data_IF_089442592324
#
_entry.id   IF_089442592324
#
_cell.length_a   1.000
_cell.length_b   1.000
_cell.length_c   1.000
_cell.angle_alpha   90.00
_cell.angle_beta   90.00
_cell.angle_gamma   90.00
#
_symmetry.space_group_name_H-M   'P 1'
#
loop_
_entity.id
_entity.type
_entity.pdbx_description
1 polymer ?
#
# COMPACT_ATOMS: atom_id res chain seq x y z
N UNK A 1 -12.41 8.19 -19.88
CA UNK A 1 -12.33 8.73 -18.07
C UNK A 1 -11.13 7.79 -17.60
N UNK A 2 -9.85 8.30 -17.59
CA UNK A 2 -8.58 7.11 -16.96
C UNK A 2 -8.97 6.89 -15.71
N UNK A 3 -8.70 5.27 -15.59
CA UNK A 3 -9.15 4.82 -14.16
C UNK A 3 -7.70 4.97 -13.16
N UNK A 4 -8.66 5.29 -12.20
CA UNK A 4 -7.98 5.96 -10.60
C UNK A 4 -8.00 4.68 -9.35
N UNK A 5 -6.78 4.59 -9.48
CA UNK A 5 -6.85 3.75 -8.53
C UNK A 5 -6.34 4.72 -6.91
N UNK A 6 -6.98 3.72 -5.79
CA UNK A 6 -6.57 4.19 -4.58
C UNK A 6 -5.53 3.41 -4.03
N UNK A 7 -4.15 4.36 -3.64
CA UNK A 7 -2.90 3.36 -3.45
C UNK A 7 -2.56 3.35 -1.87
N UNK A 8 -2.72 2.18 -1.56
CA UNK A 8 -2.15 1.78 -0.65
C UNK A 8 -0.29 1.72 -0.05
N UNK A 9 0.32 2.12 -0.28
CA UNK A 9 2.23 1.74 0.58
C UNK A 9 2.65 1.41 2.12
N UNK A 10 2.10 0.28 1.99
CA UNK A 10 2.74 -0.43 3.54
C UNK A 10 4.05 0.20 4.04
N UNK A 11 4.72 -0.07 5.19
CA UNK A 11 5.19 0.37 6.15
C UNK A 11 5.53 -0.24 7.08
N UNK A 12 6.58 -0.15 7.83
CA UNK A 12 6.63 -0.51 9.79
C UNK A 12 7.91 -0.14 10.02
N UNK A 13 7.62 0.04 11.32
CA UNK A 13 9.29 0.62 12.10
C UNK A 13 10.00 0.37 12.07
N UNK A 14 10.51 -1.14 12.28
CA UNK A 14 11.76 -1.84 12.19
C UNK A 14 12.39 -1.94 10.43
N UNK A 15 11.61 -1.45 9.27
CA UNK A 15 12.19 -1.31 8.09
C UNK A 15 12.54 0.27 7.86
N UNK A 16 13.73 0.44 6.96
CA UNK A 16 13.86 1.47 6.21
C UNK A 16 12.78 2.44 5.62
N UNK A 17 12.45 3.46 6.25
CA UNK A 17 11.68 4.38 5.32
C UNK A 17 11.24 5.12 3.97
N UNK A 18 13.29 5.23 3.75
CA UNK A 18 13.63 5.72 2.47
C UNK A 18 13.17 4.58 1.52
N UNK A 19 13.31 3.37 1.73
CA UNK A 19 12.87 2.27 0.84
C UNK A 19 10.99 2.31 0.65
N UNK A 20 10.66 2.62 1.85
CA UNK A 20 8.64 3.08 1.55
C UNK A 20 8.62 4.06 0.64
N UNK A 21 9.81 5.27 1.13
CA UNK A 21 9.39 6.44 0.47
C UNK A 21 9.48 6.22 -1.15
N UNK A 22 10.61 5.86 -1.89
CA UNK A 22 10.99 5.71 -3.27
C UNK A 22 9.88 4.24 -3.90
N UNK A 23 9.52 3.52 -2.84
CA UNK A 23 9.00 2.57 -3.72
C UNK A 23 7.55 3.11 -3.55
N UNK A 24 7.10 4.11 -3.28
CA UNK A 24 6.15 4.91 -3.82
C UNK A 24 6.28 5.82 -4.71
N UNK A 25 6.56 6.75 -4.78
CA UNK A 25 7.21 7.47 -5.76
C UNK A 25 7.21 6.63 -7.31
N UNK A 26 8.14 5.22 -6.97
CA UNK A 26 8.28 4.58 -8.49
C UNK A 26 6.45 4.45 -8.90
N UNK A 27 5.99 3.20 -7.86
CA UNK A 27 4.47 2.99 -8.16
C UNK A 27 3.75 4.08 -8.65
N UNK A 28 4.06 5.73 -7.59
CA UNK A 28 2.77 6.41 -8.51
C UNK A 28 3.21 7.00 -10.22
N UNK A 29 4.98 6.90 -9.93
CA UNK A 29 5.22 7.43 -11.29
C UNK A 29 4.56 6.43 -12.81
N UNK A 30 4.96 4.85 -12.23
CA UNK A 30 4.36 3.97 -13.31
C UNK A 30 3.05 3.99 -13.63
N UNK A 31 2.72 4.20 -12.51
CA UNK A 31 0.41 3.89 -12.44
C UNK A 31 0.71 5.57 -13.70
N UNK A 32 1.19 6.62 -13.29
CA UNK A 32 0.91 7.98 -13.72
C UNK A 32 1.00 7.61 -15.72
N UNK A 33 2.91 7.26 -15.96
CA UNK A 33 3.12 6.87 -17.10
C UNK A 33 2.24 5.90 -18.05
N UNK A 34 1.23 5.07 -17.39
CA UNK A 34 0.67 4.08 -17.99
C UNK A 34 -0.92 4.68 -18.24
N UNK A 35 -0.83 6.00 -18.05
CA UNK A 35 -2.75 7.06 -17.93
C UNK A 35 -3.32 6.74 -17.05
N UNK A 36 -3.13 6.16 -15.60
CA UNK A 36 -3.86 6.35 -14.44
C UNK A 36 -3.85 7.31 -13.40
N UNK A 37 -4.85 7.48 -12.95
CA UNK A 37 -4.78 8.75 -11.56
C UNK A 37 -4.57 7.91 -10.62
N UNK A 38 -4.14 8.18 -9.16
CA UNK A 38 -3.49 7.85 -8.06
C UNK A 38 -4.13 8.39 -7.31
N UNK A 39 -4.80 8.02 -5.94
CA UNK A 39 -5.46 8.78 -5.09
C UNK A 39 -4.71 7.82 -3.47
N UNK A 40 -3.69 8.67 -3.12
CA UNK A 40 -2.90 8.03 -1.74
C UNK A 40 -2.65 9.58 -0.63
N UNK A 41 -2.35 8.94 0.46
CA UNK A 41 -1.74 9.97 1.43
C UNK A 41 -0.57 10.55 0.76
N UNK A 42 -0.57 12.28 0.96
CA UNK A 42 0.70 12.51 0.97
C UNK A 42 2.20 12.45 2.26
N UNK A 43 2.85 12.77 1.48
CA UNK A 43 4.19 12.72 2.30
C UNK A 43 3.77 13.74 3.97
N UNK A 44 3.25 14.51 3.88
CA UNK A 44 2.50 15.89 4.93
C UNK A 44 1.37 15.14 5.64
N UNK A 45 0.40 14.19 5.20
CA UNK A 45 -0.63 13.19 5.55
C UNK A 45 -0.35 12.54 6.51
N UNK A 46 0.42 11.82 6.11
CA UNK A 46 1.51 10.22 6.85
C UNK A 46 2.55 10.65 6.58
N UNK A 47 3.68 9.96 7.71
CA UNK A 47 5.41 9.84 7.20
C UNK A 47 5.22 8.69 5.83
N UNK A 48 6.18 9.50 5.29
CA UNK A 48 6.98 9.65 4.13
C UNK A 48 5.53 8.99 2.86
N UNK A 49 4.49 9.41 2.84
CA UNK A 49 2.89 8.89 2.14
C UNK A 49 2.48 7.39 2.50
N UNK A 50 3.18 6.87 3.42
CA UNK A 50 2.74 5.51 3.80
C UNK A 50 2.39 4.76 4.77
N UNK A 51 1.37 3.90 4.85
CA UNK A 51 0.60 3.51 6.02
C UNK A 51 0.95 2.20 6.90
N UNK A 52 1.60 3.03 8.17
CA UNK A 52 2.07 2.02 9.31
C UNK A 52 1.55 1.95 10.10
N UNK A 53 0.73 3.15 10.56
CA UNK A 53 -0.21 2.99 12.01
C UNK A 53 -1.31 3.35 11.52
N UNK A 54 -2.36 3.14 12.84
CA UNK A 54 -3.69 2.74 12.80
C UNK A 54 -4.24 4.59 12.50
N UNK A 55 -3.40 5.05 12.52
CA UNK A 55 -3.73 6.64 12.96
C UNK A 55 -3.71 6.60 10.95
N UNK A 56 -2.64 6.37 10.16
CA UNK A 56 -2.15 6.56 9.25
C UNK A 56 -3.77 5.98 8.18
N UNK A 57 -3.94 4.21 8.92
CA UNK A 57 -5.05 3.59 8.22
C UNK A 57 -6.01 4.49 7.97
N UNK A 58 -6.88 4.99 9.46
CA UNK A 58 -7.74 5.91 9.37
C UNK A 58 -7.49 7.15 8.40
N UNK A 59 -6.66 7.85 8.28
CA UNK A 59 -6.10 9.09 7.29
C UNK A 59 -6.48 8.55 5.80
N UNK A 60 -6.23 7.39 5.70
CA UNK A 60 -6.07 7.02 4.54
C UNK A 60 -7.36 6.22 4.28
N UNK A 61 -8.00 5.31 4.96
CA UNK A 61 -9.03 5.01 4.51
C UNK A 61 -10.40 6.31 4.68
N UNK A 62 -9.89 7.26 5.76
CA UNK A 62 -11.15 8.37 5.22
C UNK A 62 -10.99 9.21 3.62
N UNK A 63 -9.95 9.23 3.25
CA UNK A 63 -9.67 9.68 2.13
C UNK A 63 -9.85 8.97 0.77
N UNK A 64 -10.05 7.79 1.03
CA UNK A 64 -10.56 6.79 -0.09
C UNK A 64 -11.83 6.66 -0.16
N UNK A 65 -12.58 7.06 1.40
CA UNK A 65 -13.97 7.05 1.38
C UNK A 65 -14.52 8.60 0.69
N UNK A 66 -14.03 9.72 1.03
CA UNK A 66 -14.29 10.59 0.04
C UNK A 66 -14.13 11.10 -0.81
N UNK A 67 -13.62 9.77 -1.68
CA UNK A 67 -13.50 9.53 -3.10
C UNK A 67 -13.77 8.37 -3.61
N UNK A 68 -14.94 7.93 -2.77
CA UNK A 68 -15.13 6.65 -3.36
C UNK A 68 -15.52 6.34 -4.50
N UNK A 69 -16.38 7.17 -5.21
CA UNK A 69 -17.31 7.35 -6.40
C UNK A 69 -15.96 7.77 -7.73
N UNK A 70 -14.58 7.78 -7.97
CA UNK A 70 -13.73 7.83 -8.58
C UNK A 70 -12.56 6.43 -8.29
N UNK A 71 -12.48 5.85 -7.26
CA UNK A 71 -11.73 4.88 -7.31
C UNK A 71 -12.23 3.84 -7.47
N UNK A 72 -11.36 3.37 -8.66
CA UNK A 72 -12.14 1.91 -9.54
C UNK A 72 -11.39 0.89 -9.19
N UNK A 73 -10.29 0.97 -8.06
CA UNK A 73 -9.87 -0.18 -7.77
C UNK A 73 -8.64 0.15 -6.53
N UNK A 74 -8.07 -0.65 -5.32
CA UNK A 74 -7.13 -0.66 -4.62
C UNK A 74 -5.63 -1.30 -5.37
N UNK A 75 -4.80 -0.83 -4.61
CA UNK A 75 -3.27 -1.33 -5.33
C UNK A 75 -3.03 -1.55 -3.65
N UNK A 76 -2.34 -2.40 -3.38
CA UNK A 76 -1.42 -2.70 -1.93
C UNK A 76 0.22 -2.78 -2.72
N UNK A 77 0.58 -1.78 -2.35
CA UNK A 77 2.15 -1.72 -2.83
C UNK A 77 3.10 -1.93 -1.53
N UNK A 78 3.89 -3.43 -1.42
CA UNK A 78 4.98 -3.19 -0.52
C UNK A 78 6.45 -3.20 -0.67
N UNK A 79 6.87 -2.23 -0.38
CA UNK A 79 8.22 -1.62 -1.01
C UNK A 79 9.64 -2.43 0.24
N UNK A 80 8.77 -3.11 1.34
CA UNK A 80 9.15 -3.72 2.27
C UNK A 80 8.51 -4.83 3.24
N UNK A 81 8.20 -4.83 4.19
CA UNK A 81 7.34 -5.62 5.12
C UNK A 81 6.91 -5.13 5.66
N UNK A 82 5.73 -4.25 5.27
CA UNK A 82 4.71 -3.44 5.42
C UNK A 82 3.74 -4.11 7.08
N UNK A 83 3.33 -3.27 7.53
CA UNK A 83 2.35 -3.68 8.66
C UNK A 83 0.71 -4.50 8.14
N UNK A 84 0.67 -5.70 8.09
CA UNK A 84 -0.73 -6.64 7.67
C UNK A 84 -2.00 -5.75 8.19
N UNK A 85 -1.94 -5.63 9.55
CA UNK A 85 -3.42 -5.34 10.08
C UNK A 85 -3.75 -3.80 9.93
N UNK A 86 -2.32 -2.97 9.81
CA UNK A 86 -2.66 -1.37 9.47
C UNK A 86 -2.95 -1.13 7.96
N UNK A 87 -2.69 -2.10 6.92
CA UNK A 87 -3.07 -2.37 5.59
C UNK A 87 -4.56 -2.80 5.28
N UNK A 88 -4.95 -4.10 6.36
CA UNK A 88 -6.52 -4.82 6.23
C UNK A 88 -7.26 -3.85 6.85
N UNK A 89 -7.22 -2.76 7.73
CA UNK A 89 -7.68 -1.87 8.79
C UNK A 89 -8.32 -0.62 7.65
N UNK A 90 -7.16 -0.39 6.62
CA UNK A 90 -7.72 0.55 5.76
C UNK A 90 -8.25 0.25 4.89
N UNK A 91 -8.47 -0.87 4.14
CA UNK A 91 -9.19 -1.05 2.89
C UNK A 91 -10.64 -1.18 4.01
N UNK A 92 -11.16 -2.14 5.24
CA UNK A 92 -12.02 -1.95 5.81
C UNK A 92 -12.77 -0.56 6.66
N UNK A 93 -12.09 0.32 6.65
CA UNK A 93 -12.13 1.53 7.32
C UNK A 93 -12.73 2.03 6.10
N UNK A 94 -12.17 2.21 4.93
CA UNK A 94 -12.57 2.80 3.89
C UNK A 94 -13.96 2.48 3.15
N UNK A 95 -14.34 1.41 3.20
CA UNK A 95 -15.71 0.81 2.95
C UNK A 95 -15.61 0.62 1.66
N UNK A 96 -14.69 0.58 0.87
CA UNK A 96 -14.20 0.19 -0.45
C UNK A 96 -15.02 -1.17 -1.01
N UNK A 97 -15.84 -1.18 -2.08
CA UNK A 97 -16.61 -2.11 -2.49
C UNK A 97 -15.62 -2.59 -4.06
N UNK A 98 -14.43 -2.33 -4.09
CA UNK A 98 -13.16 -2.41 -5.57
C UNK A 98 -12.79 -3.19 -5.32
N UNK A 99 -12.23 -3.71 -6.88
CA UNK A 99 -11.06 -4.29 -6.87
C UNK A 99 -9.78 -4.42 -5.82
N UNK A 100 -8.85 -5.47 -5.25
CA UNK A 100 -7.79 -5.36 -4.90
C UNK A 100 -6.74 -5.84 -5.22
N UNK A 101 -5.83 -5.18 -5.71
CA UNK A 101 -4.13 -6.32 -5.95
C UNK A 101 -3.42 -5.68 -5.13
N UNK A 102 -2.92 -6.92 -4.70
CA UNK A 102 -1.36 -6.93 -3.67
C UNK A 102 0.16 -7.38 -4.42
N UNK A 103 1.17 -6.32 -4.91
CA UNK A 103 1.76 -5.81 -5.35
C UNK A 103 3.32 -6.04 -3.89
N UNK A 104 3.82 -6.85 -4.12
CA UNK A 104 5.43 -6.52 -3.52
C UNK A 104 6.70 -6.24 -4.15
N UNK A 105 7.22 -5.61 -3.81
CA UNK A 105 8.69 -5.41 -4.63
C UNK A 105 9.89 -6.39 -4.91
N UNK A 106 10.58 -6.93 -5.31
CA UNK A 106 11.30 -7.63 -5.40
C UNK A 106 12.95 -7.71 -3.99
N UNK A 107 13.15 -8.66 -3.51
CA UNK A 107 14.39 -8.63 -2.58
C UNK A 107 15.48 -8.81 -2.80
N UNK A 108 16.35 -7.45 -2.50
CA UNK A 108 18.06 -7.34 -3.30
C UNK A 108 18.50 -8.60 -2.00
N UNK A 109 18.69 -9.84 -2.28
CA UNK A 109 19.31 -11.05 -1.74
C UNK A 109 20.82 -10.62 -1.46
N UNK A 110 21.59 -9.90 -1.99
CA UNK A 110 23.11 -9.44 -1.47
C UNK A 110 22.67 -8.17 -0.76
N UNK A 111 21.64 -7.31 0.14
CA UNK A 111 21.42 -6.20 0.61
C UNK A 111 20.08 -6.49 1.44
N UNK A 112 20.59 -7.02 2.40
CA UNK A 112 19.74 -7.99 3.86
C UNK A 112 19.98 -7.18 4.87
N UNK A 113 21.25 -5.94 5.02
CA UNK A 113 21.53 -5.54 6.56
C UNK A 113 20.25 -4.43 6.38
N UNK A 114 20.05 -4.01 7.99
CA UNK A 114 19.24 -2.75 8.52
C UNK A 114 18.67 -1.65 7.43
N UNK A 115 19.88 -1.10 6.49
CA UNK A 115 19.08 -0.78 5.99
C UNK A 115 18.59 -0.33 4.70
N UNK A 116 19.14 -1.75 3.96
CA UNK A 116 18.72 -1.88 2.72
C UNK A 116 17.51 -3.06 2.59
N UNK A 117 17.30 -3.88 3.71
CA UNK A 117 16.34 -4.99 4.34
C UNK A 117 15.01 -4.40 3.70
N UNK A 118 14.63 -5.37 2.42
CA UNK A 118 13.19 -4.83 2.02
C UNK A 118 12.11 -5.84 3.27
N UNK A 119 12.49 -7.10 2.82
CA UNK A 119 11.50 -8.36 3.40
C UNK A 119 9.87 -8.24 2.86
N UNK A 120 9.75 -7.80 1.43
CA UNK A 120 8.80 -7.49 0.83
C UNK A 120 7.85 -8.18 0.75
N UNK A 121 8.17 -9.70 0.37
CA UNK A 121 7.64 -10.76 -0.05
C UNK A 121 7.19 -11.57 0.95
N UNK A 122 7.70 -11.55 2.43
CA UNK A 122 7.29 -12.03 3.42
C UNK A 122 5.86 -10.88 3.82
N UNK A 123 5.96 -9.72 3.81
CA UNK A 123 5.32 -8.67 3.92
C UNK A 123 3.58 -9.00 3.07
N UNK A 124 4.10 -9.35 1.54
CA UNK A 124 3.06 -9.77 0.89
C UNK A 124 2.23 -10.99 1.79
N UNK A 125 2.69 -11.76 1.84
CA UNK A 125 2.34 -13.28 2.75
C UNK A 125 1.27 -12.84 3.78
N UNK A 126 2.02 -11.73 4.50
CA UNK A 126 1.19 -11.63 5.89
C UNK A 126 0.10 -10.44 5.47
N UNK A 127 -0.27 -9.62 4.56
CA UNK A 127 -1.14 -9.24 3.99
C UNK A 127 -1.96 -9.92 3.55
N UNK A 128 -1.58 -11.02 2.57
CA UNK A 128 -2.83 -11.40 2.00
C UNK A 128 -3.38 -12.78 3.23
N UNK A 129 -2.71 -12.81 3.83
CA UNK A 129 -3.21 -14.19 5.27
C UNK A 129 -4.26 -13.11 5.91
N UNK A 130 -4.16 -11.70 6.14
CA UNK A 130 -4.30 -10.73 6.98
C UNK A 130 -6.13 -10.22 6.05
N UNK A 131 -5.70 -10.26 4.83
CA UNK A 131 -7.01 -10.19 3.90
C UNK A 131 -7.85 -11.25 3.69
N UNK A 132 -7.67 -12.26 3.85
CA UNK A 132 -8.29 -13.81 3.78
C UNK A 132 -8.90 -13.75 5.11
N UNK A 133 -8.32 -13.80 6.08
CA UNK A 133 -8.58 -13.84 7.24
C UNK A 133 -9.83 -12.64 7.67
N UNK A 134 -10.36 -11.48 7.20
CA UNK A 134 -10.81 -11.09 6.91
C UNK A 134 -12.73 -11.28 6.07
N UNK A 135 -12.12 -11.94 5.51
CA UNK A 135 -12.99 -12.51 3.77
C UNK A 135 -13.14 -10.87 2.88
N UNK A 136 -11.78 -10.81 2.80
CA UNK A 136 -11.53 -9.52 1.71
C UNK A 136 -11.18 -10.04 0.32
N UNK A 137 -11.51 -10.13 -0.43
CA UNK A 137 -11.06 -10.67 -2.03
C UNK A 137 -9.81 -9.94 -2.38
N UNK A 138 -8.97 -10.52 -2.84
CA UNK A 138 -7.44 -10.01 -3.75
C UNK A 138 -7.47 -10.83 -4.87
N UNK A 139 -6.73 -9.95 -5.40
CA UNK A 139 -6.11 -10.49 -6.88
C UNK A 139 -4.40 -10.65 -6.14
N UNK A 140 -3.70 -11.15 -6.90
CA UNK A 140 -2.19 -11.39 -7.02
C UNK A 140 -1.23 -10.85 -8.47
N UNK A 141 -0.62 -10.23 -8.48
CA UNK A 141 1.02 -10.53 -9.42
C UNK A 141 1.96 -11.48 -8.80
#
# INVERSE_FOLDING_TARGET
MALTFGLIVGNRDFFPDELAKDGREEIIKILQEEGFSVICPSPEDTHSGTVKTWQDAKKCAAMFKENQNKIDGIIVSLPNFGDEKTVASTIRLSGSDVPILVHAFPDELNALDLSHRRDSFCGKISVCNNLNQYGIPFSLT
#
